data_IF_361893183460
#
_entry.id   IF_361893183460
#
_cell.length_a   1.000
_cell.length_b   1.000
_cell.length_c   1.000
_cell.angle_alpha   90.00
_cell.angle_beta   90.00
_cell.angle_gamma   90.00
#
_symmetry.space_group_name_H-M   'P 1'
#
loop_
_entity.id
_entity.type
_entity.pdbx_description
1 polymer ?
#
# COMPACT_ATOMS: atom_id res chain seq x y z
N UNK A 1 0.67 0.19 -10.51
CA UNK A 1 -0.81 -0.24 -11.04
C UNK A 1 -1.36 -0.82 -9.63
N UNK A 2 -2.42 -1.15 -9.51
CA UNK A 2 -2.80 -1.65 -8.08
C UNK A 2 -2.52 -3.34 -8.17
N UNK A 3 -2.37 -3.54 -6.57
CA UNK A 3 -1.72 -4.69 -6.52
C UNK A 3 -2.71 -5.15 -5.13
N UNK A 4 -3.05 -6.62 -4.96
CA UNK A 4 -3.46 -7.32 -4.04
C UNK A 4 -3.08 -8.44 -3.45
N UNK A 5 -2.64 -8.80 -2.25
CA UNK A 5 -1.77 -9.88 -1.08
C UNK A 5 -1.86 -9.64 -0.13
N UNK A 6 -1.17 -10.53 0.44
CA UNK A 6 -1.27 -10.88 2.36
C UNK A 6 0.19 -10.06 2.54
N UNK A 7 0.45 -8.77 2.21
CA UNK A 7 1.73 -7.99 2.69
C UNK A 7 2.16 -7.96 3.76
N UNK A 8 1.37 -7.85 5.26
CA UNK A 8 1.85 -7.76 6.33
C UNK A 8 2.00 -9.13 7.05
N UNK A 9 1.27 -10.58 6.46
CA UNK A 9 1.28 -12.26 7.18
C UNK A 9 0.11 -12.28 7.71
N UNK A 10 -0.88 -11.26 8.25
CA UNK A 10 -1.68 -11.68 8.74
C UNK A 10 -3.07 -12.69 8.24
N UNK A 11 -3.14 -13.26 7.42
CA UNK A 11 -3.86 -14.03 6.79
C UNK A 11 -4.98 -13.28 5.69
N UNK A 12 -5.04 -12.20 5.68
CA UNK A 12 -5.77 -11.45 4.91
C UNK A 12 -5.33 -10.63 3.45
N UNK A 13 -6.13 -10.44 2.71
CA UNK A 13 -5.66 -9.80 1.70
C UNK A 13 -5.78 -8.38 1.69
N UNK A 14 -4.65 -7.56 1.29
CA UNK A 14 -3.99 -6.35 1.42
C UNK A 14 -4.42 -5.86 -0.07
N UNK A 15 -4.47 -4.29 0.31
CA UNK A 15 -4.40 -3.61 -0.90
C UNK A 15 -3.19 -2.73 -1.00
N UNK A 16 -2.63 -2.91 -2.15
CA UNK A 16 -1.54 -1.84 -2.60
C UNK A 16 -2.24 -0.30 -3.79
N UNK A 17 -2.38 0.43 -3.13
CA UNK A 17 -2.48 1.42 -4.33
C UNK A 17 -1.75 2.50 -4.29
N UNK A 18 -1.62 3.17 -5.66
CA UNK A 18 -1.20 4.94 -5.68
C UNK A 18 -1.55 5.43 -4.75
N UNK A 19 -0.26 6.42 -3.74
CA UNK A 19 -0.95 7.62 -2.98
C UNK A 19 -0.41 8.57 -3.28
N UNK A 20 -1.49 9.54 -3.55
CA UNK A 20 -0.52 10.78 -4.04
C UNK A 20 -1.56 12.31 -3.62
N UNK A 21 -0.65 13.70 -3.67
CA UNK A 21 -1.03 14.84 -3.54
C UNK A 21 0.07 15.31 -4.46
N UNK A 22 0.26 15.80 -5.74
CA UNK A 22 1.33 16.30 -6.35
C UNK A 22 1.13 16.57 -7.90
N UNK A 23 2.42 16.48 -8.60
CA UNK A 23 2.73 15.80 -9.95
C UNK A 23 3.24 14.76 -10.20
N UNK A 24 4.38 14.09 -9.38
CA UNK A 24 4.93 12.90 -9.03
C UNK A 24 4.03 11.87 -8.35
N UNK A 25 3.25 10.75 -9.27
CA UNK A 25 2.62 9.81 -8.86
C UNK A 25 4.17 8.78 -8.81
N UNK A 26 4.56 8.44 -8.10
CA UNK A 26 5.93 7.73 -7.95
C UNK A 26 5.14 6.98 -5.92
N UNK A 27 4.53 7.39 -5.29
CA UNK A 27 4.50 6.56 -3.96
C UNK A 27 3.27 5.99 -4.31
N UNK A 28 3.44 4.73 -3.01
CA UNK A 28 2.27 3.94 -2.99
C UNK A 28 1.79 3.51 -1.46
N UNK A 29 0.60 3.27 -1.15
CA UNK A 29 0.46 2.67 0.11
C UNK A 29 -0.04 1.65 0.31
N UNK A 30 0.08 0.92 1.23
CA UNK A 30 -0.78 -0.62 1.91
C UNK A 30 -1.47 -0.41 2.58
N UNK A 31 -2.68 -0.98 2.34
CA UNK A 31 -3.71 -1.03 3.50
C UNK A 31 -4.11 -1.89 3.86
N UNK A 32 -4.24 -2.84 5.38
CA UNK A 32 -4.46 -3.62 5.48
C UNK A 32 -5.87 -4.39 5.35
N UNK A 33 -6.12 -5.85 4.83
CA UNK A 33 -6.97 -6.34 5.52
C UNK A 33 -7.91 -6.33 6.66
N UNK A 34 -9.32 -6.19 6.75
CA UNK A 34 -9.77 -6.35 8.02
C UNK A 34 -10.92 -6.91 8.37
N UNK A 35 -11.20 -7.57 9.48
CA UNK A 35 -12.18 -8.19 10.35
C UNK A 35 -13.68 -7.72 9.44
N UNK A 36 -13.87 -6.61 9.89
CA UNK A 36 -14.85 -5.72 9.23
C UNK A 36 -14.53 -4.96 9.00
N UNK A 37 -15.40 -4.34 7.15
CA UNK A 37 -15.07 -3.15 6.65
C UNK A 37 -14.20 -3.99 5.41
N UNK A 38 -13.93 -3.03 4.84
CA UNK A 38 -13.01 -3.53 3.21
C UNK A 38 -11.50 -3.28 3.05
N UNK A 39 -11.01 -2.17 3.71
CA UNK A 39 -9.44 -2.18 4.13
C UNK A 39 -9.25 -1.38 5.52
N UNK A 40 -8.68 -1.26 6.37
CA UNK A 40 -8.15 -0.21 6.98
C UNK A 40 -7.97 1.40 6.98
N UNK A 41 -8.07 1.85 7.53
CA UNK A 41 -8.43 3.41 7.26
C UNK A 41 -7.43 4.10 7.74
N UNK A 42 -6.36 3.44 8.46
CA UNK A 42 -4.70 3.99 7.84
C UNK A 42 -3.74 3.02 6.83
N UNK A 43 -3.05 3.67 6.27
CA UNK A 43 -1.99 2.82 6.04
C UNK A 43 -1.26 1.65 7.09
N UNK A 44 -0.76 0.87 6.48
CA UNK A 44 0.70 0.07 7.17
C UNK A 44 1.99 0.66 6.93
N UNK A 45 1.92 0.79 5.27
CA UNK A 45 2.85 1.24 4.70
C UNK A 45 2.75 2.34 4.28
N UNK A 46 3.91 3.26 3.70
CA UNK A 46 3.51 4.28 2.57
C UNK A 46 5.21 4.27 1.85
N UNK A 47 5.59 4.18 1.03
CA UNK A 47 6.38 4.01 0.26
C UNK A 47 6.94 5.05 -0.98
N UNK A 48 7.58 5.63 -1.45
CA UNK A 48 8.25 6.02 -3.25
C UNK A 48 9.16 5.13 -3.47
N UNK A 49 8.63 4.52 -5.12
CA UNK A 49 9.96 4.20 -5.75
C UNK A 49 11.22 4.16 -5.61
N UNK A 50 11.06 5.24 -5.49
CA UNK A 50 12.62 6.06 -5.45
C UNK A 50 13.53 4.94 -4.23
N UNK A 51 12.97 4.29 -3.39
CA UNK A 51 13.76 3.68 -2.58
C UNK A 51 14.50 2.24 -2.90
N UNK A 52 13.94 1.60 -3.90
CA UNK A 52 13.98 0.37 -4.67
C UNK A 52 15.11 1.02 -5.96
N UNK A 53 15.45 2.43 -6.02
CA UNK A 53 16.38 3.01 -7.34
C UNK A 53 17.76 3.09 -6.78
N UNK A 54 18.33 3.22 -5.26
CA UNK A 54 19.35 3.27 -4.86
C UNK A 54 20.62 1.78 -5.43
N UNK A 55 21.34 1.99 -6.06
CA UNK A 55 22.32 0.96 -6.26
C UNK A 55 23.42 1.37 -5.02
#
# INVERSE_FOLDING_TARGET
MPAVGDFDGDGRADLALPSYRGETRDSAAVRPGVREGLVGAEPTVTFSRSVFLAD
#
